data_IF_081029130682
#
_entry.id   IF_081029130682
#
_cell.length_a   1.000
_cell.length_b   1.000
_cell.length_c   1.000
_cell.angle_alpha   90.00
_cell.angle_beta   90.00
_cell.angle_gamma   90.00
#
_symmetry.space_group_name_H-M   'P 1'
#
loop_
_entity.id
_entity.type
_entity.pdbx_description
1 polymer ?
#
# COMPACT_ATOMS: atom_id res chain seq x y z
N UNK A 1 -5.96 14.76 -0.68
CA UNK A 1 -4.44 15.09 -0.67
C UNK A 1 -3.94 14.99 -2.16
N UNK A 2 -2.74 16.02 -2.25
CA UNK A 2 -2.39 15.89 -3.57
C UNK A 2 -1.21 14.99 -4.09
N UNK A 3 -1.21 14.82 -5.29
CA UNK A 3 -0.31 14.05 -6.22
C UNK A 3 0.98 14.09 -5.85
N UNK A 4 1.55 15.52 -5.90
CA UNK A 4 2.97 15.47 -5.25
C UNK A 4 3.18 15.37 -3.55
N UNK A 5 2.23 15.45 -2.94
CA UNK A 5 2.24 15.00 -1.74
C UNK A 5 2.66 13.40 -1.53
N UNK A 6 2.06 12.84 -2.33
CA UNK A 6 1.64 10.92 -2.49
C UNK A 6 2.92 11.01 -2.86
N UNK A 7 3.66 11.29 -4.05
CA UNK A 7 4.63 11.36 -4.78
C UNK A 7 6.24 11.29 -3.75
N UNK A 8 5.89 12.56 -2.79
CA UNK A 8 7.07 12.50 -1.87
C UNK A 8 7.05 11.68 -0.43
N UNK A 9 5.94 11.41 0.06
CA UNK A 9 6.24 10.26 0.92
C UNK A 9 7.16 9.21 0.96
N UNK A 10 7.78 9.01 1.73
CA UNK A 10 8.89 7.82 1.91
C UNK A 10 7.85 6.39 1.89
N UNK A 11 8.53 5.21 2.07
CA UNK A 11 7.84 3.95 1.98
C UNK A 11 7.88 3.91 3.92
N UNK A 12 7.17 3.36 4.05
CA UNK A 12 6.77 2.78 5.62
C UNK A 12 5.52 3.14 6.02
N UNK A 13 5.86 3.41 7.53
CA UNK A 13 4.09 3.48 8.79
C UNK A 13 3.36 4.43 7.94
N UNK A 14 3.87 5.59 7.72
CA UNK A 14 2.66 6.65 7.18
C UNK A 14 2.36 6.33 6.12
N UNK A 15 2.83 5.73 5.08
CA UNK A 15 2.39 5.87 3.28
C UNK A 15 1.74 4.00 3.82
N UNK A 16 2.22 2.82 4.58
CA UNK A 16 1.28 2.02 4.68
C UNK A 16 -0.32 2.36 5.78
N UNK A 17 -0.15 2.87 6.38
CA UNK A 17 -1.14 3.71 7.24
C UNK A 17 -2.70 4.13 6.36
N UNK A 18 -1.97 5.23 5.60
CA UNK A 18 -2.38 5.65 4.49
C UNK A 18 -3.48 4.96 3.02
N UNK A 19 -2.45 3.75 3.04
CA UNK A 19 -2.90 2.26 2.01
C UNK A 19 -3.91 1.96 2.84
N UNK A 20 -3.63 1.37 3.69
CA UNK A 20 -5.00 0.68 4.57
C UNK A 20 -5.95 1.14 4.68
N UNK A 21 -6.38 2.76 5.36
CA UNK A 21 -7.14 3.42 5.45
C UNK A 21 -7.94 3.77 4.12
N UNK A 22 -6.71 4.52 2.90
CA UNK A 22 -7.62 5.25 1.86
C UNK A 22 -8.08 3.76 1.06
N UNK A 23 -6.97 2.66 0.84
CA UNK A 23 -7.15 2.36 -0.67
C UNK A 23 -8.12 0.45 -0.04
N UNK A 24 -7.89 0.11 0.95
CA UNK A 24 -7.94 -0.90 1.70
C UNK A 24 -9.69 -0.48 2.17
N UNK A 25 -9.60 0.70 2.55
CA UNK A 25 -10.71 0.77 3.41
C UNK A 25 -11.02 0.25 4.99
N UNK A 26 -9.88 -0.04 5.87
CA UNK A 26 -9.34 -1.19 7.28
C UNK A 26 -8.86 0.53 8.00
N UNK A 27 -9.68 0.79 8.70
CA UNK A 27 -9.75 1.73 9.79
C UNK A 27 -8.98 1.16 11.16
N UNK A 28 -7.99 1.84 11.44
CA UNK A 28 -7.42 1.08 12.79
C UNK A 28 -8.13 0.81 13.77
N UNK A 29 -7.88 -0.28 14.34
CA UNK A 29 -9.09 -0.90 15.54
C UNK A 29 -8.76 -0.39 16.90
N UNK A 30 -10.37 -0.08 17.87
CA UNK A 30 -10.08 1.11 18.28
C UNK A 30 -10.17 0.36 19.74
N UNK A 31 -10.10 -1.32 19.95
CA UNK A 31 -9.87 -2.23 20.64
C UNK A 31 -8.39 -2.90 20.80
N UNK A 32 -7.99 -2.58 22.12
CA UNK A 32 -6.63 -3.82 22.12
C UNK A 32 -7.25 -5.49 22.90
N UNK A 33 -7.04 -6.31 22.33
CA UNK A 33 -7.01 -7.52 22.72
C UNK A 33 -6.33 -7.72 24.02
N UNK A 34 -7.06 -7.90 24.92
CA UNK A 34 -6.59 -8.67 26.22
C UNK A 34 -4.83 -9.40 26.37
N UNK A 35 -5.59 -10.53 25.74
CA UNK A 35 -4.40 -11.07 25.42
C UNK A 35 -3.13 -10.65 24.19
N UNK A 36 -3.39 -10.06 24.36
CA UNK A 36 -2.46 -9.53 22.84
C UNK A 36 -0.55 -9.66 23.39
N UNK A 37 -0.39 -9.56 24.38
CA UNK A 37 1.00 -9.47 25.30
C UNK A 37 1.67 -10.95 24.86
N UNK A 38 1.07 -11.78 25.52
CA UNK A 38 1.12 -12.78 25.59
C UNK A 38 1.22 -13.87 23.81
N UNK A 39 0.03 -13.33 23.29
CA UNK A 39 -0.08 -13.89 21.81
C UNK A 39 1.22 -13.90 21.36
N UNK A 40 1.91 -12.13 21.17
CA UNK A 40 2.72 -11.90 20.44
C UNK A 40 3.90 -12.63 21.30
N UNK A 41 4.23 -12.43 22.51
CA UNK A 41 5.41 -14.07 23.49
C UNK A 41 5.28 -14.61 22.42
N UNK A 42 4.30 -15.50 22.44
CA UNK A 42 4.41 -16.67 21.82
C UNK A 42 4.46 -16.82 20.59
N UNK A 43 4.85 -15.93 19.64
CA UNK A 43 5.16 -15.46 18.27
C UNK A 43 3.45 -16.08 17.76
N UNK A 44 2.56 -15.72 17.51
CA UNK A 44 1.19 -15.51 17.05
C UNK A 44 0.69 -14.40 17.56
N UNK A 45 0.88 -13.34 16.73
CA UNK A 45 0.82 -11.52 16.97
C UNK A 45 -0.86 -11.62 16.36
N UNK A 46 -1.45 -10.94 16.94
CA UNK A 46 -3.13 -10.81 16.57
C UNK A 46 -3.19 -10.08 15.01
N UNK A 47 -3.79 -10.17 14.13
CA UNK A 47 -3.72 -9.67 12.82
C UNK A 47 -5.42 -9.52 12.56
N UNK A 48 -5.89 -8.40 12.11
CA UNK A 48 -7.03 -7.87 11.99
C UNK A 48 -7.38 -7.04 10.76
N UNK A 49 -7.75 -7.91 9.84
CA UNK A 49 -7.78 -6.95 7.84
C UNK A 49 -6.07 -6.06 8.13
N UNK A 50 -5.87 -5.29 7.84
CA UNK A 50 -5.01 -4.60 7.69
C UNK A 50 -3.86 -4.36 8.40
N UNK A 51 -3.82 -4.94 9.95
CA UNK A 51 -3.36 -4.42 10.91
C UNK A 51 -3.18 -5.76 11.90
N UNK A 52 -1.88 -5.40 11.95
CA UNK A 52 -1.01 -6.66 13.45
C UNK A 52 -0.92 -5.52 14.27
N UNK A 53 -0.95 -6.59 15.62
CA UNK A 53 -1.09 -6.00 17.04
C UNK A 53 0.60 -6.69 17.29
N UNK A 54 1.52 -5.32 17.49
CA UNK A 54 2.64 -6.14 17.99
C UNK A 54 2.78 -5.39 19.16
N UNK A 55 3.94 -5.66 20.49
CA UNK A 55 4.05 -5.47 21.46
C UNK A 55 5.72 -5.03 21.30
N UNK A 56 6.32 -3.92 21.72
CA UNK A 56 7.14 -3.17 21.60
C UNK A 56 7.93 -2.96 23.20
N UNK A 57 9.44 -4.14 23.25
CA UNK A 57 9.60 -3.91 24.53
C UNK A 57 10.30 -2.18 24.52
N UNK A 58 10.68 -1.42 24.13
CA UNK A 58 11.45 -0.42 24.20
C UNK A 58 10.55 0.96 24.26
N UNK A 59 9.18 0.28 24.08
CA UNK A 59 8.02 1.26 24.24
C UNK A 59 6.84 0.71 25.26
N UNK A 60 7.60 0.17 26.27
CA UNK A 60 6.72 -0.18 27.39
C UNK A 60 5.89 -1.62 27.26
N UNK A 61 5.90 -2.13 26.63
CA UNK A 61 5.12 -3.62 26.07
C UNK A 61 3.80 -3.06 26.12
N UNK A 62 3.45 -1.97 25.79
CA UNK A 62 2.14 -1.55 25.48
C UNK A 62 1.76 -1.89 24.08
N UNK A 63 0.16 -2.75 23.63
CA UNK A 63 0.20 -3.15 22.50
C UNK A 63 -0.28 -2.26 21.36
N UNK A 64 0.17 -2.27 20.42
CA UNK A 64 -0.31 -1.01 19.10
C UNK A 64 -0.27 -1.80 17.94
N UNK A 65 -1.46 -1.19 17.29
CA UNK A 65 -1.62 -1.68 15.85
C UNK A 65 -0.84 -1.09 15.13
N UNK A 66 -0.30 -1.86 13.97
CA UNK A 66 0.92 -1.63 13.04
C UNK A 66 -0.01 -2.04 11.70
N UNK A 67 0.45 -1.04 11.13
CA UNK A 67 -0.40 -1.51 9.75
C UNK A 67 0.57 -2.58 9.02
N UNK A 68 0.21 -3.55 7.75
CA UNK A 68 0.81 -3.94 6.89
C UNK A 68 2.01 -3.35 6.02
N UNK A 69 2.93 -4.10 5.92
CA UNK A 69 4.30 -3.32 5.38
C UNK A 69 3.29 -2.90 4.19
N UNK A 70 2.96 -2.55 3.35
CA UNK A 70 2.29 -2.29 2.19
C UNK A 70 3.86 -1.75 1.68
N UNK A 71 3.99 -0.52 1.59
CA UNK A 71 5.10 -0.13 0.65
C UNK A 71 6.74 -0.65 1.01
N UNK A 72 6.73 -1.86 1.36
CA UNK A 72 8.06 -2.30 1.50
C UNK A 72 7.51 -3.86 1.45
N UNK A 73 7.09 -4.55 1.38
CA UNK A 73 6.98 -6.09 1.51
C UNK A 73 6.20 -6.18 0.02
N UNK A 74 6.69 -6.55 -1.12
CA UNK A 74 6.01 -6.82 -2.47
C UNK A 74 4.56 -8.22 -2.22
N UNK A 75 4.82 -8.67 -0.81
CA UNK A 75 3.56 -9.93 -0.95
C UNK A 75 2.28 -8.82 0.00
N UNK A 76 2.79 -8.02 0.73
CA UNK A 76 1.57 -7.27 1.51
C UNK A 76 1.20 -6.10 0.42
N UNK A 77 1.85 -5.37 -0.50
CA UNK A 77 1.37 -4.51 -1.89
C UNK A 77 0.03 -5.51 -2.75
N UNK A 78 0.77 -6.79 -2.86
CA UNK A 78 -0.33 -7.24 -3.99
C UNK A 78 -1.62 -7.26 -3.72
N UNK A 79 -2.19 -7.31 -2.66
CA UNK A 79 -3.79 -7.16 -2.20
C UNK A 79 -4.03 -5.89 -2.98
N UNK A 80 -3.14 -4.76 -2.69
CA UNK A 80 -3.36 -3.29 -3.36
C UNK A 80 -3.43 -3.12 -4.67
N UNK A 81 -2.71 -3.93 -5.67
CA UNK A 81 -2.94 -4.55 -6.83
C UNK A 81 -4.47 -4.91 -7.35
N UNK A 82 -4.52 -5.86 -6.98
CA UNK A 82 -6.00 -6.84 -6.48
C UNK A 82 -7.24 -5.60 -6.31
N UNK A 83 -7.08 -4.66 -5.29
CA UNK A 83 -8.10 -3.57 -4.97
C UNK A 83 -8.28 -2.56 -6.31
N UNK A 84 -7.15 -2.15 -6.70
CA UNK A 84 -7.10 -1.08 -7.86
C UNK A 84 -7.93 -1.44 -9.19
N UNK A 85 -7.53 -2.99 -9.25
CA UNK A 85 -8.27 -3.43 -10.28
C UNK A 85 -9.52 -3.93 -10.20
N UNK A 86 -9.97 -3.94 -8.93
CA UNK A 86 -11.70 -4.07 -9.12
C UNK A 86 -12.24 -2.81 -9.03
N UNK A 87 -11.96 -1.49 -8.37
CA UNK A 87 -12.09 -0.50 -8.10
C UNK A 87 -12.02 0.17 -10.27
N UNK A 88 -11.32 -0.45 -11.26
CA UNK A 88 -11.18 0.19 -12.05
C UNK A 88 -11.81 -0.77 -13.10
N UNK A 89 -11.78 -1.61 -13.10
CA UNK A 89 -13.29 -2.45 -13.58
C UNK A 89 -14.60 -1.93 -13.69
N UNK A 90 -15.18 -1.53 -12.41
CA UNK A 90 -15.99 -0.52 -12.08
C UNK A 90 -15.86 0.84 -12.77
N UNK A 91 -15.18 1.14 -12.99
CA UNK A 91 -15.00 2.59 -13.48
C UNK A 91 -14.96 2.71 -15.22
N UNK A 92 -14.57 1.73 -15.64
CA UNK A 92 -14.26 1.14 -17.07
C UNK A 92 -13.26 1.83 -17.95
N UNK A 93 -11.97 2.09 -17.02
CA UNK A 93 -11.26 3.27 -17.24
C UNK A 93 -10.03 1.63 -16.88
N UNK A 94 -9.43 1.29 -18.32
CA UNK A 94 -8.20 0.46 -18.03
C UNK A 94 -6.87 1.32 -17.28
N UNK A 95 -5.93 0.43 -16.14
CA UNK A 95 -4.77 0.59 -15.73
C UNK A 95 -3.78 -0.68 -16.54
N UNK A 96 -2.69 0.29 -16.97
CA UNK A 96 -2.00 -0.95 -17.41
C UNK A 96 -0.40 -0.61 -15.88
N UNK A 97 -0.08 -1.32 -15.48
CA UNK A 97 0.82 -2.21 -14.78
C UNK A 97 2.08 -2.96 -15.18
N UNK A 98 3.03 -2.03 -15.43
CA UNK A 98 4.03 -2.89 -16.34
C UNK A 98 5.43 -3.05 -15.05
N UNK A 99 5.73 -3.89 -15.11
CA UNK A 99 7.14 -4.57 -13.98
C UNK A 99 7.64 -5.20 -14.96
N UNK A 100 8.73 -3.89 -15.57
CA UNK A 100 9.53 -4.63 -16.83
C UNK A 100 10.99 -4.85 -16.15
N UNK A 101 11.64 -5.70 -16.35
CA UNK A 101 13.15 -5.87 -16.00
C UNK A 101 14.07 -5.63 -17.15
N UNK A 102 14.84 -4.68 -17.06
CA UNK A 102 15.96 -4.05 -18.15
C UNK A 102 17.14 -3.96 -17.19
N UNK A 103 18.08 -4.28 -18.35
CA UNK A 103 19.35 -3.83 -17.29
C UNK A 103 20.19 -4.33 -15.95
N UNK A 104 19.32 -5.04 -15.27
CA UNK A 104 19.51 -5.14 -13.96
C UNK A 104 18.42 -4.16 -12.90
N UNK A 105 17.54 -3.61 -13.37
CA UNK A 105 17.34 -2.68 -12.41
C UNK A 105 15.61 -3.43 -13.05
N UNK A 106 14.58 -3.41 -12.01
CA UNK A 106 12.87 -3.54 -12.55
C UNK A 106 12.46 -2.28 -12.29
N UNK A 107 11.77 -2.13 -13.59
CA UNK A 107 10.76 -0.14 -13.47
C UNK A 107 9.54 -1.00 -13.74
N UNK A 108 9.11 -0.44 -12.03
CA UNK A 108 7.33 -0.39 -12.10
C UNK A 108 6.46 0.99 -13.26
N UNK A 109 5.93 0.83 -14.11
CA UNK A 109 5.31 1.81 -14.82
C UNK A 109 3.75 1.42 -14.23
N UNK A 110 3.34 2.41 -14.28
CA UNK A 110 1.84 2.31 -13.67
C UNK A 110 0.79 3.77 -14.68
N UNK A 111 0.34 3.40 -16.17
CA UNK A 111 -0.22 4.13 -16.89
C UNK A 111 -1.67 3.75 -17.15
N UNK A 112 -2.16 5.09 -17.17
CA UNK A 112 -3.63 5.07 -17.23
C UNK A 112 -4.06 5.82 -18.84
N UNK A 113 -5.31 5.38 -19.39
CA UNK A 113 -5.61 5.82 -20.27
C UNK A 113 -5.72 7.15 -20.22
N UNK A 114 -5.99 8.40 -21.15
CA UNK A 114 -6.23 9.79 -21.64
C UNK A 114 -7.52 9.82 -21.60
N UNK A 115 -7.87 10.89 -20.88
CA UNK A 115 -9.60 10.88 -20.97
C UNK A 115 -10.52 10.43 -22.13
N UNK A 116 -9.92 10.54 -23.10
CA UNK A 116 -10.43 10.61 -24.53
C UNK A 116 -10.03 8.73 -25.06
N UNK A 117 -9.61 7.82 -23.46
CA UNK A 117 -9.24 6.75 -24.31
C UNK A 117 -8.70 6.58 -25.74
N UNK A 118 -7.35 7.53 -26.23
CA UNK A 118 -6.62 7.08 -27.32
C UNK A 118 -5.42 6.42 -27.29
N UNK A 119 -4.65 6.62 -26.18
CA UNK A 119 -3.41 6.82 -25.85
C UNK A 119 -3.11 6.54 -24.45
N UNK A 120 -1.93 5.49 -23.74
CA UNK A 120 -1.61 5.79 -22.35
C UNK A 120 -0.80 6.57 -21.63
N UNK A 121 -1.40 7.44 -20.82
CA UNK A 121 -0.62 8.36 -20.05
C UNK A 121 1.25 8.41 -20.15
N UNK A 122 1.59 9.09 -19.61
CA UNK A 122 2.86 8.78 -18.71
C UNK A 122 3.01 8.68 -18.49
N UNK A 123 3.92 7.41 -17.45
CA UNK A 123 4.10 6.31 -16.36
C UNK A 123 3.87 7.21 -15.43
N UNK A 124 3.04 7.09 -14.37
CA UNK A 124 2.93 8.03 -12.81
C UNK A 124 4.26 7.25 -12.18
N UNK A 125 5.05 6.72 -12.29
CA UNK A 125 5.79 6.20 -11.63
C UNK A 125 6.87 5.31 -12.03
N UNK A 126 8.14 5.44 -12.46
CA UNK A 126 9.15 4.76 -12.47
C UNK A 126 10.32 4.35 -11.68
N UNK A 127 10.72 3.14 -11.27
CA UNK A 127 12.04 2.96 -10.45
C UNK A 127 12.28 1.57 -9.92
N UNK A 128 13.25 0.72 -9.54
CA UNK A 128 14.01 -0.40 -9.07
C UNK A 128 12.82 -1.21 -8.28
N UNK A 129 12.90 -2.35 -8.55
CA UNK A 129 12.27 -3.69 -7.76
C UNK A 129 11.57 -3.47 -6.21
N UNK A 130 12.64 -3.18 -5.80
CA UNK A 130 12.72 -2.74 -4.26
C UNK A 130 11.68 -1.79 -4.03
N UNK A 131 11.36 -0.79 -4.81
CA UNK A 131 10.51 0.13 -5.00
C UNK A 131 9.09 0.17 -5.76
N UNK A 132 8.86 -1.18 -5.77
CA UNK A 132 7.65 -1.71 -6.42
C UNK A 132 6.40 -1.91 -5.53
N UNK A 133 6.78 -2.23 -4.33
CA UNK A 133 5.83 -2.07 -3.05
C UNK A 133 5.04 -0.81 -2.91
N UNK A 134 6.51 0.36 -2.79
CA UNK A 134 5.66 1.84 -2.79
C UNK A 134 5.32 2.52 -3.85
N UNK A 135 5.78 1.79 -5.26
CA UNK A 135 5.26 2.28 -6.63
C UNK A 135 3.75 2.29 -6.73
N UNK A 136 3.26 0.77 -6.26
CA UNK A 136 2.18 0.15 -6.17
C UNK A 136 1.10 1.18 -5.32
N UNK A 137 1.59 1.35 -4.13
CA UNK A 137 0.82 2.25 -2.88
C UNK A 137 0.70 3.55 -3.53
N UNK A 138 1.94 4.38 -4.01
CA UNK A 138 1.51 5.84 -3.69
C UNK A 138 0.30 5.73 -5.24
N UNK A 139 0.64 5.22 -6.23
CA UNK A 139 -0.41 5.04 -7.58
C UNK A 139 -1.90 4.66 -7.17
N UNK A 140 -1.96 3.95 -6.22
CA UNK A 140 -3.43 3.46 -5.64
C UNK A 140 -3.70 4.73 -4.66
N UNK A 141 -2.83 5.25 -4.07
CA UNK A 141 -3.68 6.75 -3.02
C UNK A 141 -3.26 7.77 -4.24
N UNK A 142 -3.13 7.77 -5.39
CA UNK A 142 -3.34 8.94 -6.24
C UNK A 142 -4.98 8.51 -6.87
N UNK A 143 -5.28 7.23 -7.00
CA UNK A 143 -6.44 7.04 -7.76
C UNK A 143 -7.43 7.41 -6.47
N UNK A 144 -7.28 7.16 -5.28
CA UNK A 144 -8.47 7.00 -4.23
C UNK A 144 -8.51 8.20 -3.53
N UNK A 145 -7.37 8.99 -3.25
CA UNK A 145 -7.41 10.29 -3.20
C UNK A 145 -6.52 11.31 -3.53
N UNK A 146 -6.17 11.20 -4.17
CA UNK A 146 -5.48 12.08 -5.16
C UNK A 146 -6.33 12.93 -6.30
N UNK A 147 -7.42 13.79 -5.97
CA UNK A 147 -8.07 14.73 -6.27
C UNK A 147 -7.91 15.81 -6.32
#
# INVERSE_FOLDING_TARGET
MTKEKILAMEPGKELDILVAEKVMNHPVPDFIPEDALDLYLAGSPIHCDSWTCVCRYDEGDVPKWIPDPYSTDPSAAWPVVEKLTEEWTKRNKPISIEVTYDCGAYETKIETWDDDKKNWNEPIFSGSCEAAPEAICKAALIVFVGK
#
